data_IF_943186790648
#
_entry.id   IF_943186790648
#
_cell.length_a   1.000
_cell.length_b   1.000
_cell.length_c   1.000
_cell.angle_alpha   90.00
_cell.angle_beta   90.00
_cell.angle_gamma   90.00
#
_symmetry.space_group_name_H-M   'P 1'
#
loop_
_entity.id
_entity.type
_entity.pdbx_description
1 polymer ?
#
# COMPACT_ATOMS: atom_id res chain seq x y z
N UNK A 1 -5.49 -11.22 25.38
CA UNK A 1 -5.47 -11.91 23.59
C UNK A 1 -5.05 -10.59 22.45
N UNK A 2 -3.99 -10.65 22.47
CA UNK A 2 -3.72 -9.93 21.05
C UNK A 2 -4.59 -10.33 19.93
N UNK A 3 -5.20 -8.93 19.26
CA UNK A 3 -5.50 -8.74 17.54
C UNK A 3 -4.66 -9.94 16.80
N UNK A 4 -5.50 -10.60 15.62
CA UNK A 4 -4.31 -11.15 15.07
C UNK A 4 -4.27 -9.30 13.87
N UNK A 5 -3.16 -9.58 13.04
CA UNK A 5 -3.16 -8.70 12.11
C UNK A 5 -4.16 -8.76 11.12
N UNK A 6 -5.16 -9.82 10.65
CA UNK A 6 -5.70 -10.46 9.74
C UNK A 6 -6.97 -9.11 10.09
N UNK A 7 -7.30 -9.18 11.12
CA UNK A 7 -8.58 -8.40 11.71
C UNK A 7 -8.64 -7.00 11.70
N UNK A 8 -7.28 -6.35 11.41
CA UNK A 8 -6.99 -5.38 10.77
C UNK A 8 -7.77 -4.41 9.56
N UNK A 9 -8.91 -3.62 9.61
CA UNK A 9 -9.06 -3.08 8.22
C UNK A 9 -7.95 -2.79 7.30
N UNK A 10 -6.82 -1.70 8.28
CA UNK A 10 -5.57 -1.57 6.86
C UNK A 10 -5.05 -2.35 6.14
N UNK A 11 -4.96 -3.43 7.13
CA UNK A 11 -3.92 -5.14 6.75
C UNK A 11 -5.45 -5.53 4.97
N UNK A 12 -6.56 -5.66 5.80
CA UNK A 12 -7.52 -5.82 4.75
C UNK A 12 -7.19 -5.07 3.37
N UNK A 13 -7.53 -3.77 3.62
CA UNK A 13 -7.37 -2.76 2.23
C UNK A 13 -6.48 -2.94 1.87
N UNK A 14 -4.77 -3.15 2.27
CA UNK A 14 -3.92 -3.58 1.86
C UNK A 14 -3.79 -4.49 0.63
N UNK A 15 -4.49 -5.88 1.49
CA UNK A 15 -4.56 -6.57 0.62
C UNK A 15 -5.33 -6.45 -0.57
N UNK A 16 -6.42 -5.81 -0.28
CA UNK A 16 -7.38 -5.16 -1.97
C UNK A 16 -6.34 -4.77 -2.85
N UNK A 17 -5.43 -3.88 -2.41
CA UNK A 17 -4.31 -2.84 -3.02
C UNK A 17 -3.91 -3.70 -3.99
N UNK A 18 -2.87 -4.76 -3.11
CA UNK A 18 -1.98 -5.46 -3.93
C UNK A 18 -2.60 -6.31 -5.42
N UNK A 19 -4.16 -6.59 -5.05
CA UNK A 19 -4.87 -7.63 -5.67
C UNK A 19 -5.35 -6.54 -7.04
N UNK A 20 -5.62 -5.33 -6.61
CA UNK A 20 -5.91 -4.17 -7.90
C UNK A 20 -4.53 -3.80 -8.55
N UNK A 21 -3.51 -3.62 -7.98
CA UNK A 21 -1.81 -3.18 -8.50
C UNK A 21 -1.61 -4.32 -9.42
N UNK A 22 -1.71 -5.72 -8.84
CA UNK A 22 -1.61 -7.05 -10.09
C UNK A 22 -2.57 -6.69 -11.32
N UNK A 23 -3.79 -6.57 -10.61
CA UNK A 23 -4.72 -6.73 -12.03
C UNK A 23 -4.07 -5.55 -12.96
N UNK A 24 -4.09 -4.10 -12.54
CA UNK A 24 -3.81 -3.43 -13.84
C UNK A 24 -2.11 -3.61 -14.06
N UNK A 25 -1.27 -3.70 -13.50
CA UNK A 25 0.03 -4.04 -14.13
C UNK A 25 -0.21 -5.16 -14.58
N UNK A 26 -1.05 -6.30 -15.00
CA UNK A 26 -0.52 -7.21 -16.36
C UNK A 26 -0.52 -6.97 -17.34
N UNK A 27 -1.23 -5.47 -17.37
CA UNK A 27 -1.49 -4.42 -18.71
C UNK A 27 -0.37 -3.72 -19.37
N UNK A 28 0.44 -4.09 -18.31
CA UNK A 28 2.02 -2.66 -18.51
C UNK A 28 2.82 -3.24 -19.70
N UNK A 29 3.43 -2.57 -20.25
CA UNK A 29 4.51 -3.11 -21.23
C UNK A 29 5.42 -4.01 -20.74
N UNK A 30 5.97 -5.45 -21.50
CA UNK A 30 6.58 -6.15 -21.14
C UNK A 30 8.34 -5.93 -21.37
N UNK A 31 8.63 -4.12 -21.56
CA UNK A 31 10.00 -3.78 -20.95
C UNK A 31 10.11 -3.17 -19.85
N UNK A 32 8.70 -3.10 -19.00
CA UNK A 32 8.73 -2.59 -17.72
C UNK A 32 8.53 -3.69 -16.82
N UNK A 33 8.58 -5.08 -17.41
CA UNK A 33 8.52 -6.11 -15.94
C UNK A 33 9.68 -6.28 -15.20
N UNK A 34 11.03 -5.92 -15.26
CA UNK A 34 11.82 -5.36 -14.27
C UNK A 34 12.00 -4.11 -13.93
N UNK A 35 10.94 -2.89 -13.98
CA UNK A 35 11.10 -1.53 -13.94
C UNK A 35 10.05 -1.08 -13.45
N UNK A 36 8.61 -0.75 -13.55
CA UNK A 36 7.48 0.24 -13.20
C UNK A 36 7.03 -0.99 -12.32
N UNK A 37 6.88 -1.94 -13.60
CA UNK A 37 5.76 -2.97 -12.83
C UNK A 37 6.43 -3.57 -11.73
N UNK A 38 7.76 -4.18 -11.41
CA UNK A 38 8.28 -4.70 -10.32
C UNK A 38 8.08 -3.89 -9.07
N UNK A 39 8.68 -2.16 -9.61
CA UNK A 39 8.30 -1.66 -8.52
C UNK A 39 7.35 -1.14 -8.01
N UNK A 40 6.17 -0.94 -8.73
CA UNK A 40 5.08 -0.54 -8.31
C UNK A 40 4.17 -2.13 -7.22
N UNK A 41 4.42 -3.24 -7.85
CA UNK A 41 4.20 -4.55 -6.98
C UNK A 41 4.90 -4.71 -6.02
N UNK A 42 6.25 -4.32 -6.15
CA UNK A 42 7.27 -4.45 -4.83
C UNK A 42 6.25 -3.60 -3.45
N UNK A 43 5.83 -2.12 -3.86
CA UNK A 43 5.69 -1.29 -3.11
C UNK A 43 4.55 -1.59 -2.60
N UNK A 44 3.29 -2.01 -3.43
CA UNK A 44 1.99 -2.39 -2.72
C UNK A 44 2.04 -3.43 -1.57
N UNK A 45 2.94 -4.75 -1.92
CA UNK A 45 3.10 -5.81 -1.39
C UNK A 45 4.00 -5.46 0.09
N UNK A 46 4.29 -4.41 0.22
CA UNK A 46 4.99 -3.92 1.30
C UNK A 46 4.11 -2.99 2.47
N UNK A 47 2.98 -2.83 1.66
CA UNK A 47 1.71 -1.63 2.77
C UNK A 47 1.63 -2.99 3.82
N UNK A 48 0.98 -4.16 3.43
CA UNK A 48 0.27 -4.38 3.98
C UNK A 48 1.03 -6.00 4.96
N UNK A 49 2.28 -6.25 4.20
CA UNK A 49 3.08 -6.54 4.48
C UNK A 49 4.10 -6.00 6.22
N UNK A 50 4.07 -4.62 5.73
CA UNK A 50 4.60 -3.73 7.33
C UNK A 50 3.90 -3.74 8.32
N UNK A 51 2.47 -3.82 7.96
CA UNK A 51 1.36 -3.69 9.16
C UNK A 51 1.64 -5.05 9.88
N UNK A 52 1.18 -5.70 8.90
CA UNK A 52 1.49 -7.31 9.72
C UNK A 52 2.49 -7.50 11.01
N UNK A 53 4.08 -7.09 10.28
CA UNK A 53 5.16 -7.45 10.85
C UNK A 53 4.86 -6.12 12.28
N UNK A 54 4.66 -5.08 11.93
CA UNK A 54 4.62 -4.09 12.97
C UNK A 54 3.14 -4.72 14.04
N UNK A 55 2.51 -5.47 13.90
CA UNK A 55 1.52 -5.57 14.97
C UNK A 55 2.10 -7.02 15.48
N UNK A 56 2.91 -7.60 15.29
CA UNK A 56 3.41 -8.69 15.88
C UNK A 56 4.87 -7.94 16.72
N UNK A 57 5.08 -6.87 16.77
CA UNK A 57 6.16 -6.59 17.62
C UNK A 57 5.37 -6.34 18.79
N UNK A 58 6.78 -6.10 20.13
CA UNK A 58 6.11 -6.05 21.78
C UNK A 58 5.48 -4.88 22.33
N UNK A 59 5.88 -3.66 21.58
CA UNK A 59 5.80 -2.06 21.75
C UNK A 59 4.87 -1.73 21.13
N UNK A 60 4.09 -0.12 21.68
CA UNK A 60 3.39 0.56 20.44
C UNK A 60 4.44 1.34 19.67
N UNK A 61 5.64 1.41 20.00
CA UNK A 61 6.74 2.63 19.53
C UNK A 61 7.26 1.55 18.27
N UNK A 62 6.92 0.41 18.30
CA UNK A 62 7.79 -0.73 17.27
C UNK A 62 6.66 -0.53 16.25
N UNK A 63 5.75 -0.69 16.41
CA UNK A 63 4.00 -0.66 15.77
C UNK A 63 4.03 0.06 14.83
N UNK A 64 4.07 1.74 16.11
CA UNK A 64 4.10 2.44 15.04
C UNK A 64 5.20 2.77 14.04
N UNK A 65 6.26 2.67 14.38
CA UNK A 65 7.90 2.60 13.35
C UNK A 65 7.14 1.57 12.39
N UNK A 66 6.69 0.68 12.03
CA UNK A 66 6.46 0.15 10.66
C UNK A 66 4.98 0.53 10.27
N UNK A 67 4.16 1.04 10.73
CA UNK A 67 3.11 1.89 10.42
C UNK A 67 3.36 2.59 9.60
N UNK A 68 4.27 3.73 9.93
CA UNK A 68 4.96 4.65 9.23
C UNK A 68 5.74 4.48 7.73
N UNK A 69 6.79 3.25 8.05
CA UNK A 69 6.99 2.20 6.46
C UNK A 69 5.98 1.95 5.71
N UNK A 70 4.58 1.65 6.62
CA UNK A 70 3.83 1.08 5.16
C UNK A 70 3.21 2.51 4.90
N UNK A 71 3.01 3.74 5.33
CA UNK A 71 2.32 4.87 5.15
C UNK A 71 3.42 5.26 3.89
N UNK A 72 4.74 4.98 3.96
CA UNK A 72 6.08 5.43 3.27
C UNK A 72 5.72 4.83 1.58
N UNK A 73 6.13 3.42 1.68
CA UNK A 73 5.31 2.50 0.60
C UNK A 73 4.25 2.62 0.06
N UNK A 74 2.94 3.21 0.67
CA UNK A 74 1.56 3.90 0.18
C UNK A 74 1.97 5.07 -0.96
N UNK A 75 2.88 6.26 -0.25
CA UNK A 75 3.17 7.34 -1.61
C UNK A 75 3.94 6.50 -2.41
N UNK A 76 4.56 5.63 -2.31
CA UNK A 76 5.87 4.85 -3.54
C UNK A 76 4.38 4.79 -4.47
N UNK A 77 3.63 3.72 -4.14
CA UNK A 77 2.38 3.17 -4.78
C UNK A 77 1.97 4.43 -5.38
N UNK A 78 1.32 5.47 -4.69
CA UNK A 78 0.39 7.04 -5.48
C UNK A 78 1.32 7.70 -6.57
N UNK A 79 2.95 7.55 -6.16
CA UNK A 79 3.45 8.26 -7.39
C UNK A 79 3.27 7.30 -8.52
N UNK A 80 3.54 6.05 -8.32
CA UNK A 80 4.47 5.50 -9.24
C UNK A 80 2.93 4.63 -10.09
N UNK A 81 1.94 5.02 -9.39
CA UNK A 81 0.38 4.78 -9.90
C UNK A 81 0.46 6.28 -10.65
N UNK A 82 0.95 7.33 -10.55
CA UNK A 82 0.84 8.89 -11.36
C UNK A 82 1.98 8.62 -12.89
N UNK A 83 2.87 8.15 -12.55
CA UNK A 83 3.94 8.07 -13.54
C UNK A 83 3.03 7.15 -14.64
N UNK A 84 2.78 5.53 -14.00
CA UNK A 84 2.06 4.75 -15.26
C UNK A 84 1.17 5.83 -15.85
N UNK A 85 0.19 6.20 -15.40
CA UNK A 85 -1.18 7.18 -15.60
C UNK A 85 -0.14 8.36 -17.00
N UNK A 86 0.93 8.56 -16.63
CA UNK A 86 1.71 9.89 -17.62
C UNK A 86 2.39 9.31 -18.72
N UNK A 87 2.47 7.87 -18.53
CA UNK A 87 3.24 7.12 -19.23
C UNK A 87 2.30 6.37 -20.63
N UNK A 88 1.17 6.38 -20.29
CA UNK A 88 -0.21 6.00 -20.50
C UNK A 88 -0.11 4.78 -20.39
N UNK A 89 0.42 3.52 -19.39
CA UNK A 89 -0.25 2.54 -18.87
C UNK A 89 -1.39 2.18 -18.35
N UNK A 90 -2.01 3.80 -17.73
CA UNK A 90 -3.13 3.36 -17.24
C UNK A 90 -4.12 4.17 -17.43
N UNK A 91 -5.80 3.79 -17.89
CA UNK A 91 -6.46 4.97 -17.97
C UNK A 91 -7.09 5.93 -16.86
N UNK A 92 -6.97 6.90 -17.04
CA UNK A 92 -7.22 8.29 -16.21
C UNK A 92 -8.63 7.32 -15.17
N UNK A 93 -9.59 6.24 -15.54
CA UNK A 93 -10.36 6.09 -14.72
C UNK A 93 -9.90 5.46 -13.74
N UNK A 94 -9.25 4.42 -14.12
CA UNK A 94 -8.28 3.34 -13.42
C UNK A 94 -7.07 3.77 -12.78
N UNK A 95 -6.16 5.06 -12.82
CA UNK A 95 -6.10 5.50 -12.48
C UNK A 95 -6.52 6.23 -10.79
N UNK A 96 -7.63 6.88 -11.01
CA UNK A 96 -8.64 7.78 -10.02
C UNK A 96 -8.95 6.70 -9.40
N UNK A 97 -9.54 5.41 -10.03
CA UNK A 97 -9.68 4.40 -9.02
C UNK A 97 -8.89 4.08 -8.10
N UNK A 98 -7.71 3.77 -8.32
CA UNK A 98 -6.53 3.21 -7.72
C UNK A 98 -6.01 4.32 -6.74
N UNK A 99 -6.08 6.02 -6.95
CA UNK A 99 -5.81 6.82 -5.81
C UNK A 99 -6.98 6.95 -4.96
N UNK A 100 -7.89 6.23 -5.29
CA UNK A 100 -9.56 6.46 -3.88
C UNK A 100 -9.28 5.51 -3.43
N UNK A 101 -8.35 3.83 -3.76
CA UNK A 101 -8.16 3.21 -2.75
C UNK A 101 -6.89 3.48 -1.91
N UNK A 102 -6.04 4.13 -2.32
CA UNK A 102 -4.69 4.85 -1.57
C UNK A 102 -4.79 5.98 -0.49
N UNK A 103 -5.83 6.43 -1.27
CA UNK A 103 -6.52 7.66 -0.14
C UNK A 103 -7.39 7.27 0.97
N UNK A 104 -7.81 6.35 0.84
CA UNK A 104 -8.85 5.13 1.66
C UNK A 104 -7.58 4.77 2.80
N UNK A 105 -6.95 4.09 2.32
CA UNK A 105 -6.03 3.10 2.99
C UNK A 105 -5.12 4.26 4.14
N UNK A 106 -4.54 5.52 3.31
CA UNK A 106 -3.88 6.70 4.10
C UNK A 106 -4.27 7.08 5.40
N UNK A 107 -5.80 7.29 5.29
CA UNK A 107 -6.16 7.89 5.93
C UNK A 107 -6.52 6.82 7.59
N UNK A 108 -6.66 5.77 6.98
CA UNK A 108 -7.01 4.70 7.81
C UNK A 108 -5.25 4.24 8.66
N UNK A 109 -4.42 4.57 7.94
CA UNK A 109 -2.74 4.29 8.35
C UNK A 109 -2.52 5.14 9.18
N UNK A 110 -2.96 6.59 9.29
CA UNK A 110 -2.99 8.47 10.07
C UNK A 110 -3.72 7.80 11.11
N UNK A 111 -4.76 7.46 11.24
CA UNK A 111 -5.82 6.92 12.23
C UNK A 111 -4.93 5.98 12.99
N UNK A 112 -4.44 4.89 12.72
CA UNK A 112 -3.81 3.95 13.67
C UNK A 112 -2.42 4.69 13.79
N UNK A 113 -2.04 5.15 13.52
CA UNK A 113 -0.48 5.78 13.96
C UNK A 113 -0.81 6.26 15.00
N UNK A 114 -1.82 7.44 15.03
CA UNK A 114 -2.13 8.09 15.93
C UNK A 114 -2.78 7.65 17.24
N UNK A 115 -3.12 6.70 16.91
CA UNK A 115 -3.58 5.51 17.80
C UNK A 115 -2.80 4.57 18.89
N UNK A 116 -1.25 4.81 18.31
CA UNK A 116 -0.46 4.47 18.89
C UNK A 116 1.04 5.84 19.56
N UNK A 117 -0.32 6.67 19.33
CA UNK A 117 0.98 8.00 20.16
C UNK A 117 0.43 7.82 22.03
N UNK A 118 1.99 7.86 22.41
CA UNK A 118 2.04 8.18 23.69
C UNK A 118 0.85 8.97 24.48
#
# INVERSE_FOLDING_TARGET
>A
MGQSYRDLIAWQKGIKLVAAIYGVTQRFPKEEVYGLTSQLRRAAVSVPSNIAEGQGRKSKAEFRHFLHNAAGSLMEVETQVTIAAVLGYLSGEKETALLSQTNELGRILNGLILSMAD
#
